data_IF_710841794261
#
_entry.id   IF_710841794261
#
_cell.length_a   1.000
_cell.length_b   1.000
_cell.length_c   1.000
_cell.angle_alpha   90.00
_cell.angle_beta   90.00
_cell.angle_gamma   90.00
#
_symmetry.space_group_name_H-M   'P 1'
#
loop_
_entity.id
_entity.type
_entity.pdbx_description
1 polymer ?
#
# COMPACT_ATOMS: atom_id res chain seq x y z
N UNK A 1 -15.88 21.28 6.03
CA UNK A 1 -16.67 20.64 5.24
C UNK A 1 -15.91 19.70 4.80
N UNK A 2 -16.18 18.54 5.45
CA UNK A 2 -15.86 17.05 5.26
C UNK A 2 -15.73 16.94 4.41
N UNK A 3 -15.74 16.72 2.89
CA UNK A 3 -15.75 15.91 1.93
C UNK A 3 -15.36 14.69 1.95
N UNK A 4 -16.35 13.57 2.64
CA UNK A 4 -16.23 12.51 2.09
C UNK A 4 -15.80 11.71 0.91
N UNK A 5 -14.55 11.81 0.55
CA UNK A 5 -14.36 10.96 -0.79
C UNK A 5 -14.99 9.70 -0.79
N UNK A 6 -15.79 9.28 -1.37
CA UNK A 6 -16.95 8.33 -1.83
C UNK A 6 -15.46 7.64 -1.99
N UNK A 7 -15.27 6.21 -2.20
CA UNK A 7 -14.15 5.40 -2.06
C UNK A 7 -14.74 4.73 -3.50
N UNK A 8 -14.06 5.37 -4.26
CA UNK A 8 -13.95 4.87 -5.87
C UNK A 8 -13.74 3.65 -5.83
N UNK A 9 -14.72 3.11 -6.94
CA UNK A 9 -14.25 1.54 -6.73
C UNK A 9 -14.00 1.04 -8.47
N UNK A 10 -12.80 0.45 -8.79
CA UNK A 10 -12.10 0.07 -10.12
C UNK A 10 -12.51 -1.41 -10.33
N UNK A 11 -11.90 -1.62 -11.32
CA UNK A 11 -12.09 -2.90 -11.85
C UNK A 11 -10.51 -3.76 -12.33
N UNK A 12 -10.34 -4.51 -12.31
CA UNK A 12 -9.07 -5.36 -13.01
C UNK A 12 -9.28 -5.79 -14.75
N UNK A 13 -8.53 -4.73 -15.26
CA UNK A 13 -8.38 -4.87 -17.08
C UNK A 13 -7.35 -5.78 -17.27
N UNK A 14 -5.85 -5.99 -16.73
CA UNK A 14 -5.17 -7.23 -17.06
C UNK A 14 -4.05 -7.03 -15.88
N UNK A 15 -3.77 -8.49 -15.90
CA UNK A 15 -2.48 -8.71 -14.96
C UNK A 15 -1.74 -9.40 -15.11
N UNK A 16 -0.33 -8.96 -15.43
CA UNK A 16 0.46 -9.32 -16.26
C UNK A 16 1.98 -9.52 -15.45
N UNK A 17 2.24 -10.34 -14.44
CA UNK A 17 2.67 -10.64 -13.24
C UNK A 17 2.31 -9.94 -12.07
N UNK A 18 3.71 -9.11 -11.45
CA UNK A 18 3.07 -8.41 -10.58
C UNK A 18 2.65 -6.55 -11.11
N UNK A 19 2.19 -6.81 -12.30
CA UNK A 19 1.68 -5.47 -12.28
C UNK A 19 0.14 -5.73 -13.12
N UNK A 20 -0.36 -5.03 -12.21
CA UNK A 20 -2.12 -5.09 -12.43
C UNK A 20 -2.82 -3.50 -12.63
N UNK A 21 -3.54 -3.64 -14.37
CA UNK A 21 -4.09 -2.60 -14.62
C UNK A 21 -5.81 -2.45 -14.17
N UNK A 22 -5.59 -0.91 -13.90
CA UNK A 22 -7.29 -1.07 -13.28
C UNK A 22 -7.94 -0.40 -13.72
N UNK A 23 -9.11 -0.29 -14.03
CA UNK A 23 -10.47 0.98 -14.75
C UNK A 23 -10.97 1.34 -14.14
N UNK A 24 -10.80 2.92 -13.51
CA UNK A 24 -12.23 2.98 -12.79
C UNK A 24 -13.30 4.14 -13.52
N UNK A 25 -14.61 4.11 -12.92
CA UNK A 25 -15.80 4.77 -13.91
C UNK A 25 -15.76 6.24 -13.48
N UNK A 26 -14.81 6.91 -11.95
CA UNK A 26 -14.72 7.99 -11.84
C UNK A 26 -13.30 8.83 -11.97
N UNK A 27 -13.42 9.70 -10.77
CA UNK A 27 -11.86 10.14 -10.66
C UNK A 27 -11.00 8.75 -10.39
N UNK A 28 -9.39 9.74 -10.95
CA UNK A 28 -8.25 8.33 -10.80
C UNK A 28 -7.87 8.57 -9.39
N UNK A 29 -7.32 7.61 -8.76
CA UNK A 29 -6.38 7.37 -8.07
C UNK A 29 -5.27 8.08 -8.39
N UNK A 30 -4.51 8.96 -7.06
CA UNK A 30 -3.23 9.68 -7.11
C UNK A 30 -2.35 8.82 -7.80
N UNK A 31 -1.24 8.89 -8.00
CA UNK A 31 0.16 8.01 -8.04
C UNK A 31 0.47 7.76 -6.40
N UNK A 32 1.11 6.62 -6.14
CA UNK A 32 1.22 5.92 -4.90
C UNK A 32 -0.11 6.17 -4.22
N UNK A 33 -0.74 6.30 -4.74
CA UNK A 33 -2.33 5.93 -3.84
C UNK A 33 -2.43 3.84 -3.31
N UNK A 34 -2.49 3.39 -2.63
CA UNK A 34 -2.61 2.17 -1.93
C UNK A 34 -4.42 1.85 -2.37
N UNK A 35 -4.52 0.83 -3.40
CA UNK A 35 -5.86 0.21 -3.53
C UNK A 35 -5.58 -1.44 -3.19
N UNK A 36 -6.75 -1.84 -2.66
CA UNK A 36 -7.00 -2.98 -2.31
C UNK A 36 -7.83 -4.07 -2.94
N UNK A 37 -7.60 -5.40 -2.97
CA UNK A 37 -8.29 -6.06 -3.97
C UNK A 37 -8.36 -7.99 -3.36
N UNK A 38 -9.45 -8.33 -3.37
CA UNK A 38 -9.05 -9.87 -2.74
C UNK A 38 -8.70 -10.80 -3.43
N UNK A 39 -7.61 -11.00 -3.31
CA UNK A 39 -7.30 -12.29 -3.84
C UNK A 39 -7.15 -14.04 -3.26
N UNK A 40 -8.05 -14.50 -3.69
CA UNK A 40 -8.28 -15.99 -2.63
C UNK A 40 -7.12 -17.02 -3.38
N UNK A 41 -6.18 -17.19 -4.20
CA UNK A 41 -4.70 -17.37 -4.03
C UNK A 41 -3.79 -17.14 -2.98
N UNK A 42 -4.12 -16.08 -2.15
CA UNK A 42 -3.66 -15.81 -0.99
C UNK A 42 -3.81 -16.65 -0.32
N UNK A 43 -5.36 -16.19 0.51
CA UNK A 43 -6.07 -16.92 1.39
C UNK A 43 -7.95 -16.12 1.28
N UNK A 44 -8.66 -16.52 2.23
CA UNK A 44 -9.91 -16.42 1.98
C UNK A 44 -10.28 -14.96 2.98
N UNK A 45 -9.48 -13.94 2.90
CA UNK A 45 -9.89 -13.19 3.69
C UNK A 45 -10.10 -11.93 2.55
N UNK A 46 -10.94 -11.15 2.99
CA UNK A 46 -11.15 -9.74 1.98
C UNK A 46 -10.52 -8.96 2.26
N UNK A 47 -9.94 -8.35 0.62
CA UNK A 47 -8.72 -6.92 0.89
C UNK A 47 -7.80 -7.46 1.29
N UNK A 48 -7.40 -8.81 0.97
CA UNK A 48 -5.91 -9.12 1.47
C UNK A 48 -4.76 -8.87 0.86
N UNK A 49 -5.09 -8.12 -0.69
CA UNK A 49 -3.42 -7.95 -1.30
C UNK A 49 -3.94 -6.57 -1.72
N UNK A 50 -2.71 -5.74 -1.48
CA UNK A 50 -2.39 -4.44 -1.54
C UNK A 50 -1.54 -4.08 -2.59
N UNK A 51 -2.53 -3.24 -4.15
CA UNK A 51 -1.36 -3.03 -4.58
C UNK A 51 -1.57 -1.66 -5.05
N UNK A 52 -0.45 -0.71 -5.28
CA UNK A 52 0.33 0.56 -5.47
C UNK A 52 -0.18 0.81 -6.78
N UNK A 53 -0.60 2.45 -6.97
CA UNK A 53 -0.14 3.10 -8.27
C UNK A 53 0.70 3.70 -8.73
N UNK A 54 1.10 2.89 -9.66
CA UNK A 54 3.04 3.32 -10.31
C UNK A 54 2.17 4.86 -11.23
N UNK A 55 1.69 4.33 -12.07
CA UNK A 55 1.07 5.23 -13.17
C UNK A 55 -0.52 5.60 -13.85
N UNK A 56 -0.52 6.25 -14.26
CA UNK A 56 -1.81 6.66 -14.91
C UNK A 56 -1.74 6.11 -16.64
N UNK A 57 -2.52 5.65 -17.38
CA UNK A 57 -2.32 4.93 -18.74
C UNK A 57 -3.16 6.01 -19.30
N UNK A 58 -3.91 6.83 -18.86
CA UNK A 58 -5.14 7.28 -20.07
C UNK A 58 -6.49 6.50 -19.59
N UNK A 59 -7.19 7.02 -20.33
CA UNK A 59 -8.95 6.73 -20.49
C UNK A 59 -9.29 6.10 -19.27
N UNK A 60 -8.99 6.59 -18.28
CA UNK A 60 -9.80 6.15 -16.89
C UNK A 60 -9.15 4.86 -16.46
N UNK A 61 -7.69 4.57 -17.12
CA UNK A 61 -7.21 3.55 -16.59
C UNK A 61 -5.33 4.06 -15.54
N UNK A 62 -5.47 3.29 -14.48
CA UNK A 62 -3.93 3.21 -13.51
C UNK A 62 -3.16 1.74 -14.05
N UNK A 63 -1.92 1.83 -13.91
CA UNK A 63 -1.05 0.86 -13.91
C UNK A 63 -0.75 1.04 -12.19
N UNK A 64 -0.64 -0.22 -11.64
CA UNK A 64 -0.52 -0.78 -10.05
C UNK A 64 0.62 -1.77 -10.04
N UNK A 65 1.42 -2.00 -9.02
CA UNK A 65 2.08 -2.72 -8.71
C UNK A 65 1.54 -3.38 -7.13
N UNK A 66 1.40 -4.78 -7.33
CA UNK A 66 1.20 -5.67 -6.70
C UNK A 66 2.59 -6.01 -5.67
N UNK A 67 2.00 -5.90 -3.90
CA UNK A 67 2.70 -6.38 -3.05
C UNK A 67 2.99 -7.47 -2.44
N UNK A 68 2.23 -8.25 -3.01
CA UNK A 68 2.00 -9.97 -2.90
C UNK A 68 1.76 -10.68 -4.29
N UNK A 69 1.50 -11.89 -4.21
CA UNK A 69 1.24 -12.79 -5.06
C UNK A 69 0.12 -12.21 -5.63
N UNK A 70 0.14 -12.19 -7.12
CA UNK A 70 -0.96 -11.90 -8.27
C UNK A 70 -1.95 -13.20 -8.80
N UNK A 71 -1.23 -14.40 -8.38
CA UNK A 71 -2.11 -15.56 -8.48
C UNK A 71 -3.34 -15.70 -8.33
N UNK A 72 -4.00 -16.12 -9.17
CA UNK A 72 -5.90 -15.96 -8.59
C UNK A 72 -6.36 -14.87 -9.08
N UNK A 73 -5.66 -13.67 -9.39
CA UNK A 73 -6.49 -12.88 -9.51
C UNK A 73 -7.03 -12.78 -11.08
N UNK A 74 -8.07 -12.42 -11.10
CA UNK A 74 -9.07 -12.49 -12.46
C UNK A 74 -9.55 -11.09 -12.89
N UNK A 75 -9.73 -11.05 -14.57
CA UNK A 75 -10.06 -9.83 -14.90
C UNK A 75 -11.80 -9.55 -14.42
N UNK A 76 -12.13 -8.21 -14.66
CA UNK A 76 -13.33 -7.64 -14.07
C UNK A 76 -13.78 -7.44 -12.93
N UNK A 77 -11.99 -8.17 -11.92
CA UNK A 77 -12.38 -8.37 -10.42
C UNK A 77 -12.37 -6.49 -9.58
N UNK A 78 -13.19 -6.52 -8.69
CA UNK A 78 -13.64 -5.37 -7.87
C UNK A 78 -12.15 -4.84 -6.91
N UNK A 79 -11.99 -3.78 -7.01
CA UNK A 79 -10.90 -2.82 -6.55
C UNK A 79 -11.15 -1.50 -6.21
N UNK A 80 -10.61 -1.76 -4.92
CA UNK A 80 -10.92 -0.78 -3.56
C UNK A 80 -10.42 0.39 -3.69
N UNK A 81 -10.94 1.76 -3.93
CA UNK A 81 -9.79 2.78 -3.92
C UNK A 81 -9.40 3.09 -1.89
N UNK A 82 -8.35 3.17 -1.58
CA UNK A 82 -8.15 3.81 0.07
C UNK A 82 -7.70 5.23 -0.18
N UNK A 83 -8.12 5.77 -1.01
CA UNK A 83 -7.67 7.38 -0.55
C UNK A 83 -6.40 7.86 -0.49
N UNK A 84 -5.31 6.72 0.28
CA UNK A 84 -4.15 7.18 0.88
C UNK A 84 -3.23 6.05 0.37
N UNK A 85 -2.06 6.59 0.41
CA UNK A 85 -0.47 5.86 0.09
C UNK A 85 -0.27 4.76 1.25
N UNK A 86 0.21 3.85 1.08
CA UNK A 86 0.38 2.61 1.89
C UNK A 86 1.28 3.46 3.02
N UNK A 87 0.51 3.16 4.48
CA UNK A 87 1.39 3.07 5.69
C UNK A 87 1.54 1.94 6.71
N UNK A 88 2.63 2.33 7.33
CA UNK A 88 3.21 1.10 8.16
C UNK A 88 3.34 1.92 9.41
N UNK A 89 3.32 0.82 10.54
CA UNK A 89 3.50 1.16 11.90
C UNK A 89 4.82 1.57 12.46
N UNK A 90 5.03 3.20 13.06
CA UNK A 90 6.14 3.37 13.67
C UNK A 90 6.68 3.47 14.90
N UNK A 91 7.37 3.69 15.44
CA UNK A 91 7.84 3.81 16.53
C UNK A 91 8.76 2.64 17.51
N UNK A 92 8.76 3.13 19.00
CA UNK A 92 9.56 1.93 19.38
C UNK A 92 8.68 0.89 19.76
N UNK A 93 8.21 0.31 19.08
CA UNK A 93 6.82 -0.41 19.14
C UNK A 93 7.02 -1.49 18.17
N UNK A 94 8.10 -0.90 17.25
CA UNK A 94 8.34 -1.91 16.11
C UNK A 94 10.04 -2.36 15.87
N UNK A 95 10.50 -2.29 17.13
CA UNK A 95 12.05 -2.21 17.59
C UNK A 95 11.92 -3.81 17.60
N UNK A 96 12.89 -4.82 17.28
CA UNK A 96 12.74 -6.51 17.31
C UNK A 96 11.72 -6.61 16.76
N UNK A 97 10.77 -6.11 15.90
CA UNK A 97 9.95 -7.26 14.76
C UNK A 97 9.97 -7.14 13.40
N UNK A 98 9.57 -7.92 12.93
CA UNK A 98 9.76 -8.36 11.33
C UNK A 98 8.67 -8.08 10.44
N UNK A 99 8.38 -6.74 9.77
CA UNK A 99 6.93 -6.68 9.38
C UNK A 99 7.20 -6.59 7.53
N UNK A 100 5.84 -6.99 6.79
CA UNK A 100 5.91 -6.99 5.47
C UNK A 100 5.97 -5.44 4.76
N UNK A 101 6.33 -5.79 3.74
CA UNK A 101 5.68 -4.32 2.77
C UNK A 101 4.64 -3.29 3.33
N UNK A 102 4.08 -3.82 3.82
CA UNK A 102 2.24 -3.23 4.17
C UNK A 102 2.48 -2.88 5.54
N UNK A 103 3.14 -2.96 6.49
CA UNK A 103 3.11 -3.09 7.79
C UNK A 103 2.97 -3.80 8.38
N UNK A 104 2.28 -5.19 7.98
CA UNK A 104 1.85 -6.53 9.06
C UNK A 104 3.31 -7.39 9.51
N UNK A 105 3.05 -7.75 10.60
CA UNK A 105 3.89 -8.24 11.06
C UNK A 105 3.68 -9.95 10.36
N UNK A 106 5.18 -10.74 10.45
CA UNK A 106 5.10 -12.23 9.85
C UNK A 106 6.40 -12.69 10.57
N UNK A 107 5.97 -12.59 11.97
CA UNK A 107 7.55 -12.83 12.67
C UNK A 107 6.45 -13.60 14.12
N UNK A 108 5.41 -14.03 13.58
CA UNK A 108 4.41 -14.64 14.52
C UNK A 108 4.53 -14.39 15.98
N UNK A 109 4.70 -13.21 15.94
CA UNK A 109 4.80 -12.66 17.78
C UNK A 109 3.65 -12.23 17.99
N UNK A 110 2.25 -12.58 17.12
CA UNK A 110 1.11 -11.51 16.83
C UNK A 110 1.40 -9.64 17.06
N UNK A 111 0.17 -9.05 16.70
CA UNK A 111 -0.01 -7.98 16.35
C UNK A 111 1.27 -6.94 17.06
N UNK A 112 1.34 -5.80 15.99
CA UNK A 112 2.32 -4.83 16.33
C UNK A 112 0.85 -3.68 17.12
N UNK A 113 1.45 -3.17 18.04
CA UNK A 113 0.70 -1.97 18.94
C UNK A 113 1.54 -0.99 19.06
N UNK A 114 1.29 -0.45 17.61
CA UNK A 114 2.06 1.13 17.15
C UNK A 114 0.89 2.43 17.18
N UNK A 115 1.40 2.88 18.47
CA UNK A 115 0.71 4.02 18.72
C UNK A 115 0.24 5.24 16.95
N UNK A 116 1.35 5.21 16.38
CA UNK A 116 2.10 5.50 15.22
C UNK A 116 1.95 5.02 13.88
N UNK A 117 1.53 5.25 12.91
CA UNK A 117 1.61 4.62 11.35
C UNK A 117 1.99 5.93 10.67
N UNK A 118 2.76 6.10 9.56
CA UNK A 118 4.01 6.98 8.35
C UNK A 118 3.56 6.27 7.33
N UNK A 119 3.22 7.26 5.94
CA UNK A 119 3.15 6.79 4.98
C UNK A 119 4.86 6.48 4.20
N UNK A 120 4.89 5.61 3.85
CA UNK A 120 6.09 5.16 2.84
C UNK A 120 6.53 5.97 1.91
N UNK A 121 5.33 6.59 1.25
CA UNK A 121 6.26 7.75 0.46
C UNK A 121 6.19 9.23 1.34
N UNK A 122 7.77 9.30 1.47
CA UNK A 122 7.84 10.82 2.66
C UNK A 122 8.26 11.51 1.12
N UNK A 123 8.51 13.01 2.09
CA UNK A 123 9.55 13.91 1.49
C UNK A 123 10.52 13.79 2.28
N UNK A 124 11.86 14.46 2.05
CA UNK A 124 13.05 14.24 3.06
C UNK A 124 13.29 15.00 4.05
N UNK A 125 13.10 15.04 5.17
CA UNK A 125 13.62 15.46 6.68
C UNK A 125 13.97 17.15 5.86
N UNK A 126 13.45 18.31 6.33
CA UNK A 126 13.84 19.98 6.02
C UNK A 126 15.29 19.55 6.93
N UNK A 127 16.17 20.74 6.34
CA UNK A 127 17.26 20.71 6.81
C UNK A 127 17.55 21.44 8.70
N UNK A 128 16.33 21.83 8.82
CA UNK A 128 16.37 22.36 10.22
C UNK A 128 16.01 20.96 11.38
N UNK A 129 15.23 20.22 10.87
CA UNK A 129 14.75 18.89 11.04
C UNK A 129 16.04 17.90 11.39
N UNK A 130 16.94 17.98 10.72
CA UNK A 130 18.18 17.10 11.01
C UNK A 130 18.95 17.08 12.17
N UNK A 131 19.39 15.68 12.97
CA UNK A 131 20.38 15.98 13.84
C UNK A 131 21.99 16.14 13.15
N UNK A 132 22.80 16.73 14.31
CA UNK A 132 23.87 17.65 13.61
C UNK A 132 24.68 16.24 14.38
N UNK A 133 24.52 15.40 15.39
CA UNK A 133 25.09 14.07 15.11
C UNK A 133 25.01 13.40 14.33
N UNK A 134 26.30 12.55 14.59
CA UNK A 134 26.12 11.35 13.62
C UNK A 134 25.57 9.91 14.44
N UNK A 135 24.45 9.52 14.16
CA UNK A 135 24.21 8.21 14.39
C UNK A 135 23.78 7.06 13.99
N UNK A 136 24.52 5.42 14.43
CA UNK A 136 24.28 4.53 13.28
C UNK A 136 22.99 4.16 13.68
N UNK A 137 22.40 3.81 12.79
CA UNK A 137 20.97 2.98 12.49
C UNK A 137 21.52 1.74 12.26
N UNK A 138 21.25 0.83 13.48
CA UNK A 138 21.59 -1.15 13.25
C UNK A 138 19.94 -1.43 12.85
N UNK A 139 20.47 -2.00 11.56
CA UNK A 139 19.26 -2.26 11.02
C UNK A 139 19.16 -3.94 11.18
N UNK A 140 19.98 -4.32 11.63
CA UNK A 140 20.41 -5.75 11.56
C UNK A 140 20.43 -6.72 10.46
N UNK A 141 20.71 -5.79 9.05
CA UNK A 141 20.95 -6.29 8.08
C UNK A 141 22.56 -6.51 7.65
#
# INVERSE_FOLDING_TARGET
>A
MNTTQAQSTGRITQVIGPVVDVEFQGGLPEINTALLVSNAGIDSSADNLTIEVAQHLGEHTVRCIAMDSTDGLTRGQVVKNTGSAISVPVGPEVLGRILNVVGAPVDERGPVNAKKTRAIHQAPPKFTEQSTKVEVLETGI
#
